data_IF_995166762276
#
_entry.id   IF_995166762276
#
_cell.length_a   1.000
_cell.length_b   1.000
_cell.length_c   1.000
_cell.angle_alpha   90.00
_cell.angle_beta   90.00
_cell.angle_gamma   90.00
#
_symmetry.space_group_name_H-M   'P 1'
#
loop_
_entity.id
_entity.type
_entity.pdbx_description
1 polymer ?
#
# COMPACT_ATOMS: atom_id res chain seq x y z
N UNK A 1 -32.36 22.25 14.43
CA UNK A 1 -30.95 22.32 14.23
C UNK A 1 -29.82 21.69 14.46
N UNK A 2 -30.20 20.72 15.63
CA UNK A 2 -29.69 19.83 16.07
C UNK A 2 -29.90 18.30 16.13
N UNK A 3 -30.95 18.34 15.12
CA UNK A 3 -31.08 16.84 14.66
C UNK A 3 -30.10 16.43 13.45
N UNK A 4 -29.47 17.51 12.59
CA UNK A 4 -28.52 17.33 11.82
C UNK A 4 -27.30 16.97 12.00
N UNK A 5 -26.81 17.25 13.43
CA UNK A 5 -25.28 16.88 13.71
C UNK A 5 -25.86 15.60 14.43
N UNK A 6 -26.37 15.14 14.99
CA UNK A 6 -26.57 13.75 15.48
C UNK A 6 -26.36 12.64 14.35
N UNK A 7 -26.88 12.75 13.48
CA UNK A 7 -26.62 11.75 12.30
C UNK A 7 -25.44 11.82 11.72
N UNK A 8 -24.05 12.89 11.48
CA UNK A 8 -22.99 13.09 11.22
C UNK A 8 -22.10 12.32 12.16
N UNK A 9 -22.33 12.88 13.06
CA UNK A 9 -20.79 12.34 14.40
C UNK A 9 -20.89 10.71 14.78
N UNK A 10 -22.25 10.08 14.75
CA UNK A 10 -22.59 8.52 14.84
C UNK A 10 -21.87 8.01 13.55
N UNK A 11 -22.13 8.88 11.94
CA UNK A 11 -21.47 7.88 10.95
C UNK A 11 -19.96 8.16 10.89
N UNK A 12 -19.33 9.38 11.57
CA UNK A 12 -17.84 9.24 11.63
C UNK A 12 -17.54 8.16 12.57
N UNK A 13 -17.74 8.08 13.89
CA UNK A 13 -17.05 6.82 14.62
C UNK A 13 -17.66 5.59 13.99
N UNK A 14 -18.74 5.59 13.19
CA UNK A 14 -18.68 3.93 12.63
C UNK A 14 -17.81 4.17 10.94
N UNK A 15 -17.60 4.95 10.66
CA UNK A 15 -16.49 4.72 9.90
C UNK A 15 -15.32 4.43 10.32
N UNK A 16 -14.48 5.30 11.60
CA UNK A 16 -13.52 5.00 11.95
C UNK A 16 -12.97 3.59 12.77
N UNK A 17 -14.53 2.96 13.55
CA UNK A 17 -14.93 1.82 13.96
C UNK A 17 -14.02 0.66 12.98
N UNK A 18 -15.02 1.06 11.50
CA UNK A 18 -14.57 0.16 10.72
C UNK A 18 -13.16 0.18 9.89
N UNK A 19 -12.32 1.17 10.02
CA UNK A 19 -11.38 0.95 9.78
C UNK A 19 -10.57 0.60 10.71
N UNK A 20 -10.43 0.76 12.15
CA UNK A 20 -9.55 0.34 12.95
C UNK A 20 -9.83 -1.71 13.05
N UNK A 21 -11.18 -1.90 12.34
CA UNK A 21 -11.61 -3.58 12.63
C UNK A 21 -10.50 -3.93 11.07
N UNK A 22 -10.55 -2.90 9.98
CA UNK A 22 -9.81 -3.48 8.91
C UNK A 22 -8.22 -3.61 9.52
N UNK A 23 -8.41 -2.76 9.86
CA UNK A 23 -6.50 -2.04 10.42
C UNK A 23 -6.01 -3.45 11.42
N UNK A 24 -6.99 -3.97 12.36
CA UNK A 24 -6.70 -4.87 13.50
C UNK A 24 -6.92 -6.35 12.81
N UNK A 25 -7.84 -6.30 12.06
CA UNK A 25 -7.79 -7.84 10.67
C UNK A 25 -6.57 -8.23 10.05
N UNK A 26 -6.00 -6.71 9.13
CA UNK A 26 -4.94 -6.93 8.38
C UNK A 26 -4.03 -7.20 8.91
N UNK A 27 -4.00 -6.49 10.31
CA UNK A 27 -2.31 -7.01 11.16
C UNK A 27 -2.50 -8.14 11.76
N UNK A 28 -3.45 -8.80 12.16
CA UNK A 28 -3.48 -10.09 12.62
C UNK A 28 -3.04 -11.44 11.82
N UNK A 29 -3.75 -10.84 10.21
CA UNK A 29 -3.40 -12.17 9.19
C UNK A 29 -1.68 -11.57 8.46
N UNK A 30 -0.96 -10.52 8.77
CA UNK A 30 0.08 -10.20 8.26
C UNK A 30 0.80 -10.55 9.29
N UNK A 31 0.67 -10.62 10.44
CA UNK A 31 1.59 -11.07 11.73
C UNK A 31 1.88 -12.47 11.40
N UNK A 32 0.73 -13.47 11.14
CA UNK A 32 1.69 -14.49 11.09
C UNK A 32 2.51 -14.99 10.14
N UNK A 33 3.00 -14.13 9.12
CA UNK A 33 3.54 -14.34 7.44
C UNK A 33 4.62 -13.16 7.25
N UNK A 34 4.48 -12.18 7.84
CA UNK A 34 5.28 -10.76 7.39
C UNK A 34 5.51 -9.81 8.46
N UNK A 35 5.82 -10.63 9.52
CA UNK A 35 5.89 -9.72 10.79
C UNK A 35 7.39 -8.54 10.75
N UNK A 36 8.02 -9.06 10.30
CA UNK A 36 9.42 -7.87 9.64
C UNK A 36 8.92 -7.00 9.14
N UNK A 37 7.87 -7.29 8.10
CA UNK A 37 7.20 -5.55 7.46
C UNK A 37 6.29 -5.13 7.55
N UNK A 38 5.45 -5.67 8.97
CA UNK A 38 4.98 -5.01 9.88
C UNK A 38 5.69 -3.98 11.02
N UNK A 39 6.37 -5.13 11.58
CA UNK A 39 7.38 -3.91 12.63
C UNK A 39 7.48 -2.88 11.59
N UNK A 40 8.12 -3.24 10.41
CA UNK A 40 9.15 -1.80 9.35
C UNK A 40 7.91 -0.51 9.54
N UNK A 41 6.95 -1.16 8.98
CA UNK A 41 5.47 -0.31 8.57
C UNK A 41 5.69 0.63 10.00
N UNK A 42 5.64 -0.27 10.62
CA UNK A 42 4.99 0.68 12.57
C UNK A 42 6.44 1.39 13.01
N UNK A 43 7.53 1.48 12.97
CA UNK A 43 8.49 1.67 13.28
C UNK A 43 8.64 3.33 12.14
N UNK A 44 8.51 3.20 10.77
CA UNK A 44 8.11 4.48 9.62
C UNK A 44 6.99 4.99 10.43
N UNK A 45 6.14 4.57 10.97
CA UNK A 45 4.78 5.27 11.14
C UNK A 45 4.77 6.15 12.32
N UNK A 46 5.51 5.38 13.31
CA UNK A 46 5.92 6.32 14.71
C UNK A 46 7.22 7.36 14.53
N UNK A 47 7.98 6.80 14.01
CA UNK A 47 9.18 7.95 13.61
C UNK A 47 8.26 9.12 12.83
N UNK A 48 7.47 8.86 11.96
CA UNK A 48 7.10 9.95 11.36
C UNK A 48 5.84 10.63 12.17
N UNK A 49 5.15 10.15 12.89
CA UNK A 49 3.93 10.58 13.53
C UNK A 49 5.10 11.20 15.18
N UNK A 50 5.72 10.78 15.55
CA UNK A 50 6.92 11.33 16.61
C UNK A 50 7.07 12.54 16.03
N UNK A 51 7.58 12.35 14.43
CA UNK A 51 8.60 13.94 14.68
C UNK A 51 7.46 14.80 14.15
N UNK A 52 6.29 14.73 13.41
CA UNK A 52 5.32 15.64 12.93
C UNK A 52 5.03 16.06 14.29
N UNK A 53 4.59 15.22 15.57
CA UNK A 53 4.08 15.67 16.52
C UNK A 53 4.80 16.78 17.34
N UNK A 54 6.14 16.47 17.77
CA UNK A 54 6.70 17.37 18.42
C UNK A 54 7.29 18.48 17.37
N UNK A 55 6.92 19.16 16.17
CA UNK A 55 7.25 20.23 15.25
C UNK A 55 5.50 21.17 15.62
N UNK A 56 4.51 20.07 15.67
CA UNK A 56 3.20 20.82 15.37
C UNK A 56 2.77 21.32 17.01
N UNK A 57 3.42 20.86 17.85
CA UNK A 57 3.17 21.52 19.28
C UNK A 57 4.30 22.82 19.48
N UNK A 58 5.43 22.69 18.99
CA UNK A 58 6.20 23.94 19.17
C UNK A 58 5.48 24.92 18.19
N UNK A 59 4.92 24.27 16.84
CA UNK A 59 4.27 25.81 15.86
C UNK A 59 3.08 26.03 16.70
N UNK A 60 1.91 24.96 17.07
CA UNK A 60 1.16 25.65 17.61
C UNK A 60 1.00 26.62 19.35
N UNK A 61 2.27 26.36 20.13
CA UNK A 61 2.75 26.93 21.65
C UNK A 61 3.28 28.34 20.50
N UNK A 62 3.69 28.47 19.23
CA UNK A 62 4.11 30.07 18.92
C UNK A 62 3.03 30.54 18.06
N UNK A 63 2.08 29.68 17.79
CA UNK A 63 0.68 30.02 17.02
C UNK A 63 1.25 30.56 15.56
N UNK A 64 1.83 29.78 15.15
CA UNK A 64 2.81 29.76 13.53
C UNK A 64 2.63 28.62 13.04
N UNK A 65 2.31 28.86 11.39
CA UNK A 65 2.08 27.40 10.72
C UNK A 65 3.30 26.90 10.91
N UNK A 66 3.58 25.42 10.86
CA UNK A 66 4.60 24.43 10.79
C UNK A 66 5.63 24.99 9.59
N UNK A 67 5.24 25.25 8.53
CA UNK A 67 5.94 25.64 7.47
C UNK A 67 7.19 27.24 8.03
N UNK A 68 6.35 27.93 8.37
CA UNK A 68 7.48 29.02 9.28
C UNK A 68 8.43 28.43 10.59
N UNK A 69 8.31 27.44 11.20
CA UNK A 69 9.28 26.96 12.04
C UNK A 69 10.73 27.30 11.35
N UNK A 70 10.85 26.56 10.19
CA UNK A 70 11.98 26.82 9.31
C UNK A 70 12.84 28.03 9.21
N UNK A 71 12.21 29.13 9.62
CA UNK A 71 12.72 30.63 9.67
C UNK A 71 13.48 31.09 7.80
N UNK A 72 14.33 31.29 7.90
CA UNK A 72 15.05 31.61 6.37
C UNK A 72 14.80 29.80 5.23
N UNK A 73 14.61 29.00 5.93
CA UNK A 73 13.94 27.63 4.91
C UNK A 73 12.99 27.39 4.74
N UNK A 74 12.04 28.23 4.76
CA UNK A 74 10.79 28.02 4.69
C UNK A 74 10.08 27.12 3.67
N UNK A 75 10.76 28.01 2.29
CA UNK A 75 10.38 26.97 0.77
C UNK A 75 10.72 26.10 0.89
N UNK A 76 11.89 25.32 1.33
CA UNK A 76 12.68 24.27 1.40
C UNK A 76 11.58 23.55 2.35
N UNK A 77 11.26 23.53 3.64
CA UNK A 77 10.36 22.95 4.04
C UNK A 77 9.16 22.72 3.79
N UNK A 78 8.55 23.74 3.10
CA UNK A 78 6.96 23.55 2.37
C UNK A 78 7.67 23.10 1.14
N UNK A 79 8.57 22.81 0.52
CA UNK A 79 8.42 21.80 -0.72
C UNK A 79 9.04 20.51 -0.32
N UNK A 80 9.49 20.49 1.03
CA UNK A 80 9.94 18.99 1.62
C UNK A 80 8.65 18.43 1.86
N UNK A 81 7.83 19.17 2.53
CA UNK A 81 6.40 18.62 3.12
C UNK A 81 5.43 18.48 1.70
N UNK A 82 5.50 18.85 1.24
CA UNK A 82 4.78 18.92 0.15
C UNK A 82 4.97 17.22 -0.99
N UNK A 83 6.76 17.77 -0.98
CA UNK A 83 6.61 15.93 -1.81
C UNK A 83 6.79 14.40 -0.62
N UNK A 84 6.89 14.84 0.77
CA UNK A 84 6.32 13.94 1.17
C UNK A 84 5.25 13.47 1.51
N UNK A 85 4.05 14.29 0.99
CA UNK A 85 2.49 14.10 1.30
C UNK A 85 2.09 14.32 0.11
N UNK A 86 2.61 14.49 -0.79
CA UNK A 86 1.46 13.93 -2.14
C UNK A 86 2.05 12.87 -2.52
N UNK A 87 0.08 12.32 -2.45
CA UNK A 87 0.08 10.74 -2.78
C UNK A 87 -0.04 11.04 -4.50
N UNK A 88 -0.40 11.88 -5.38
CA UNK A 88 -0.41 11.84 -6.50
C UNK A 88 0.75 11.70 -8.03
N UNK A 89 1.89 12.24 -6.51
CA UNK A 89 3.09 11.50 -7.48
C UNK A 89 4.00 10.33 -7.12
N UNK A 90 4.14 9.75 -5.60
CA UNK A 90 3.95 8.78 -4.91
C UNK A 90 3.30 7.78 -6.12
N UNK A 91 1.98 7.76 -6.13
CA UNK A 91 1.34 6.93 -6.98
C UNK A 91 1.70 6.96 -8.61
N UNK A 92 2.14 7.83 -8.95
CA UNK A 92 3.11 8.08 -10.66
C UNK A 92 4.15 7.30 -10.61
N UNK A 93 5.04 7.65 -9.33
CA UNK A 93 5.72 6.78 -9.10
C UNK A 93 6.05 5.24 -9.41
N UNK A 94 5.07 5.04 -8.16
CA UNK A 94 4.96 3.27 -8.18
C UNK A 94 4.57 3.01 -9.92
N UNK A 95 3.73 3.20 -10.28
CA UNK A 95 2.71 2.97 -11.48
C UNK A 95 4.03 2.75 -12.55
N UNK A 96 4.58 4.15 -12.82
CA UNK A 96 5.93 4.02 -13.67
C UNK A 96 6.93 3.06 -13.40
N UNK A 97 7.29 2.84 -12.74
CA UNK A 97 8.43 1.60 -11.80
C UNK A 97 7.49 0.38 -12.37
N UNK A 98 6.81 0.13 -12.32
CA UNK A 98 5.61 -1.43 -12.24
C UNK A 98 5.47 -1.13 -13.83
N UNK A 99 5.09 -0.49 -14.67
CA UNK A 99 4.69 -0.75 -16.15
C UNK A 99 6.44 -0.11 -16.46
N UNK A 100 7.29 0.54 -16.56
CA UNK A 100 8.87 0.11 -16.71
C UNK A 100 9.85 -1.20 -16.44
N UNK A 101 9.35 -1.65 -15.43
CA UNK A 101 9.56 -3.09 -14.84
C UNK A 101 9.14 -4.28 -15.76
N UNK A 102 7.70 -4.61 -15.38
CA UNK A 102 6.55 -5.55 -15.78
C UNK A 102 6.39 -5.77 -17.51
N UNK A 103 5.98 -4.33 -18.06
CA UNK A 103 5.47 -4.04 -19.47
C UNK A 103 6.96 -5.07 -20.62
N UNK A 104 8.19 -4.50 -20.10
CA UNK A 104 8.77 -5.25 -20.98
C UNK A 104 8.76 -6.58 -21.43
N UNK A 105 8.96 -7.03 -19.98
CA UNK A 105 9.01 -8.80 -19.56
C UNK A 105 7.53 -9.01 -19.96
N UNK A 106 6.27 -9.11 -19.98
CA UNK A 106 5.26 -9.57 -20.51
C UNK A 106 4.80 -9.15 -21.99
N UNK A 107 5.47 -7.90 -22.91
CA UNK A 107 5.65 -8.17 -24.31
C UNK A 107 6.56 -9.31 -24.73
N UNK A 108 7.66 -9.16 -23.77
CA UNK A 108 9.07 -10.34 -24.65
C UNK A 108 8.40 -11.74 -24.29
N UNK A 109 7.73 -12.01 -23.57
CA UNK A 109 6.60 -12.96 -23.22
C UNK A 109 5.77 -13.40 -24.58
N UNK A 110 5.18 -12.34 -24.64
CA UNK A 110 4.08 -12.06 -25.82
C UNK A 110 4.80 -12.69 -27.07
N UNK A 111 5.55 -12.22 -27.47
CA UNK A 111 6.45 -12.33 -28.57
C UNK A 111 7.09 -13.32 -29.27
N UNK A 112 8.16 -13.94 -27.57
CA UNK A 112 8.43 -15.09 -27.97
C UNK A 112 7.37 -16.14 -27.61
N UNK A 113 6.30 -16.34 -27.20
CA UNK A 113 5.22 -17.41 -27.40
C UNK A 113 4.49 -17.54 -28.56
N UNK A 114 4.97 -16.37 -29.21
CA UNK A 114 4.55 -17.14 -31.00
C UNK A 114 5.11 -18.00 -31.40
N UNK A 115 6.57 -17.52 -31.53
CA UNK A 115 7.60 -18.66 -31.88
C UNK A 115 8.04 -20.15 -31.11
N UNK A 116 7.25 -19.92 -29.67
CA UNK A 116 7.41 -21.01 -28.72
C UNK A 116 8.51 -21.22 -27.98
N UNK A 117 9.37 -19.96 -27.70
CA UNK A 117 10.63 -20.00 -27.31
C UNK A 117 9.96 -19.05 -25.71
N UNK A 118 8.93 -18.91 -25.29
CA UNK A 118 8.52 -18.14 -24.11
C UNK A 118 9.31 -18.40 -23.10
N UNK A 119 10.08 -17.60 -22.24
CA UNK A 119 10.55 -18.12 -20.74
C UNK A 119 9.44 -17.47 -20.15
N UNK A 120 9.40 -17.71 -18.94
CA UNK A 120 8.39 -17.47 -18.07
C UNK A 120 8.98 -16.24 -17.22
N UNK A 121 7.99 -14.81 -16.93
CA UNK A 121 8.54 -14.23 -16.61
C UNK A 121 8.88 -13.83 -15.27
N UNK A 122 10.48 -13.69 -14.82
CA UNK A 122 10.82 -13.81 -13.25
C UNK A 122 10.35 -12.86 -12.48
N UNK A 123 11.03 -11.65 -12.62
CA UNK A 123 10.33 -10.65 -11.44
C UNK A 123 9.08 -9.79 -11.31
N UNK A 124 8.15 -10.49 -11.85
CA UNK A 124 6.97 -9.95 -12.21
C UNK A 124 5.85 -9.87 -10.70
N UNK A 125 5.90 -10.84 -10.30
CA UNK A 125 5.76 -10.86 -8.64
C UNK A 125 6.55 -10.53 -7.62
N UNK A 126 7.90 -10.20 -7.77
CA UNK A 126 9.00 -9.64 -7.07
C UNK A 126 8.59 -8.10 -7.04
N UNK A 127 8.32 -7.36 -8.44
CA UNK A 127 8.04 -6.01 -8.74
C UNK A 127 6.53 -5.72 -8.01
N UNK A 128 5.92 -6.81 -8.57
CA UNK A 128 4.49 -6.41 -7.87
C UNK A 128 4.53 -6.40 -6.03
N UNK A 129 4.93 -6.83 -5.60
CA UNK A 129 4.93 -7.22 -4.18
C UNK A 129 5.77 -6.05 -3.73
N UNK A 130 7.33 -5.43 -4.44
CA UNK A 130 8.13 -4.27 -4.25
C UNK A 130 6.27 -2.89 -4.22
N UNK A 131 6.13 -2.63 -5.30
CA UNK A 131 4.84 -1.80 -5.18
C UNK A 131 4.09 -2.04 -4.35
N UNK A 132 3.54 -2.69 -3.81
CA UNK A 132 2.28 -2.90 -3.09
C UNK A 132 2.59 -2.58 -1.72
N UNK A 133 3.56 -3.09 -1.21
CA UNK A 133 4.28 -2.54 0.10
C UNK A 133 5.04 -1.04 -0.03
N UNK A 134 5.69 -0.59 -0.76
CA UNK A 134 6.12 0.65 -1.04
C UNK A 134 5.10 1.76 -0.62
N UNK A 135 3.59 0.78 -1.46
CA UNK A 135 2.61 2.48 -1.19
C UNK A 135 1.85 2.01 -0.03
N UNK A 136 2.04 0.97 0.48
CA UNK A 136 1.46 0.61 2.05
C UNK A 136 2.06 1.81 3.22
N UNK A 137 3.56 1.44 2.87
CA UNK A 137 4.36 2.13 4.07
C UNK A 137 4.20 3.49 3.67
N UNK A 138 3.74 4.37 2.46
CA UNK A 138 3.58 5.68 2.45
C UNK A 138 2.66 6.04 2.75
N UNK A 139 1.15 4.78 2.59
CA UNK A 139 -0.35 5.75 2.61
C UNK A 139 -0.04 5.69 4.54
N UNK A 140 0.01 4.29 5.12
CA UNK A 140 0.60 4.46 6.67
C UNK A 140 1.21 5.73 7.23
N UNK A 141 2.66 5.90 6.62
CA UNK A 141 3.20 7.00 6.83
C UNK A 141 2.53 8.66 6.57
N UNK A 142 1.81 8.70 5.62
CA UNK A 142 0.97 9.57 5.46
C UNK A 142 -0.18 10.06 6.61
N UNK A 143 -0.48 8.47 6.66
CA UNK A 143 -2.17 8.33 8.63
C UNK A 143 -0.89 8.83 9.68
N UNK A 144 0.20 8.58 10.01
CA UNK A 144 1.06 9.26 10.94
C UNK A 144 1.08 10.79 10.96
N UNK A 145 1.80 11.26 9.63
CA UNK A 145 1.83 12.55 9.65
C UNK A 145 0.88 13.12 9.96
N UNK A 146 -0.43 12.74 9.43
CA UNK A 146 -1.92 13.59 9.60
C UNK A 146 -2.37 13.26 10.86
N UNK A 147 -2.26 12.36 11.65
CA UNK A 147 -2.51 12.15 13.29
C UNK A 147 -1.82 12.96 14.09
N UNK A 148 -0.40 13.47 13.68
CA UNK A 148 0.27 14.07 14.44
C UNK A 148 -0.49 15.66 15.12
N UNK A 149 -1.03 16.39 13.80
CA UNK A 149 -1.47 17.80 14.16
C UNK A 149 -2.65 17.85 15.34
N UNK A 150 -4.11 16.67 15.17
CA UNK A 150 -4.78 16.43 15.74
C UNK A 150 -4.15 16.23 17.28
N UNK A 151 -3.45 15.59 17.49
CA UNK A 151 -2.95 14.90 18.75
C UNK A 151 -1.93 16.60 19.69
N UNK A 152 -1.33 16.81 18.93
CA UNK A 152 -0.84 18.02 19.44
C UNK A 152 -1.97 19.35 19.66
N UNK A 153 -3.09 19.63 19.08
CA UNK A 153 -4.09 19.96 19.27
C UNK A 153 -4.31 19.78 20.96
N UNK A 154 -4.80 18.51 21.12
CA UNK A 154 -5.24 17.60 22.35
C UNK A 154 -4.65 18.06 23.61
N UNK A 155 -2.67 17.34 23.30
CA UNK A 155 -1.80 17.60 24.28
C UNK A 155 -1.86 19.26 24.92
N UNK A 156 -2.04 20.09 24.21
CA UNK A 156 -2.34 21.84 24.01
C UNK A 156 -3.73 22.25 24.86
N UNK A 157 -4.34 21.24 25.27
CA UNK A 157 -6.03 21.86 26.02
C UNK A 157 -6.73 22.16 24.23
N UNK A 158 -6.59 22.43 22.95
CA UNK A 158 -7.50 22.88 21.82
C UNK A 158 -8.04 21.63 21.64
N UNK A 159 -9.32 22.15 21.18
CA UNK A 159 -10.71 21.34 20.45
C UNK A 159 -10.09 20.86 18.75
N UNK A 160 -9.58 19.68 18.69
CA UNK A 160 -9.07 18.97 17.42
C UNK A 160 -10.28 18.63 16.59
N UNK A 161 -10.42 18.98 15.51
CA UNK A 161 -11.05 18.34 14.62
C UNK A 161 -10.96 17.34 14.12
N UNK A 162 -12.19 17.01 14.52
CA UNK A 162 -12.65 14.92 13.98
C UNK A 162 -12.48 14.67 12.81
N UNK A 163 -12.25 15.41 11.79
CA UNK A 163 -12.14 15.02 9.98
C UNK A 163 -10.69 14.64 10.02
N UNK A 164 -9.61 15.21 10.68
CA UNK A 164 -8.18 15.25 10.65
C UNK A 164 -7.67 13.86 11.04
N UNK A 165 -8.77 13.39 12.31
CA UNK A 165 -8.79 11.83 12.82
C UNK A 165 -9.13 11.20 12.00
N UNK A 166 -10.06 11.19 11.19
CA UNK A 166 -10.80 10.02 10.44
C UNK A 166 -9.86 9.83 9.37
N UNK A 167 -9.46 11.01 8.40
CA UNK A 167 -8.29 10.93 7.42
C UNK A 167 -6.99 10.29 8.13
N UNK A 168 -6.66 10.38 8.99
CA UNK A 168 -5.31 9.83 9.49
C UNK A 168 -5.49 8.12 9.93
N UNK A 169 -6.54 7.91 10.21
CA UNK A 169 -6.94 6.21 10.52
C UNK A 169 -7.27 5.97 9.09
N UNK A 170 -8.15 6.50 8.03
CA UNK A 170 -8.72 5.83 6.77
C UNK A 170 -6.96 5.48 6.21
N UNK A 171 -6.43 6.51 5.97
CA UNK A 171 -5.14 6.38 5.35
C UNK A 171 -4.25 5.40 5.71
N UNK A 172 -3.78 5.31 7.23
CA UNK A 172 -3.53 3.93 7.85
C UNK A 172 -3.93 2.83 7.17
N UNK A 173 -5.81 2.57 7.82
CA UNK A 173 -6.51 1.59 7.64
C UNK A 173 -6.07 0.92 6.19
N UNK A 174 -6.60 1.71 4.93
CA UNK A 174 -6.14 1.73 3.74
C UNK A 174 -4.64 1.13 3.54
N UNK A 175 -3.98 1.69 3.85
CA UNK A 175 -2.00 1.21 3.50
C UNK A 175 -2.46 -0.70 3.84
N UNK A 176 -2.74 -0.69 4.99
CA UNK A 176 -2.90 -2.09 5.50
C UNK A 176 -3.48 -3.26 5.17
N UNK A 177 -4.78 -2.31 3.99
CA UNK A 177 -5.78 -3.44 2.93
C UNK A 177 -4.96 -3.37 2.14
N UNK A 178 -4.39 -2.25 1.89
CA UNK A 178 -3.37 -2.67 -0.01
C UNK A 178 -2.15 -3.71 0.63
N UNK A 179 -1.68 -4.07 1.82
CA UNK A 179 -0.77 -4.83 2.33
C UNK A 179 -1.88 -6.11 2.38
N UNK A 180 -2.76 -6.03 3.07
CA UNK A 180 -3.42 -7.51 3.06
C UNK A 180 -3.58 -7.80 2.00
N UNK A 181 -4.38 -7.07 0.42
CA UNK A 181 -4.69 -7.55 -0.53
C UNK A 181 -3.16 -7.98 -1.61
N UNK A 182 -1.89 -8.05 -1.23
CA UNK A 182 -0.89 -8.01 -1.58
C UNK A 182 -0.59 -9.81 -1.32
N UNK A 183 -1.21 -10.27 -0.10
CA UNK A 183 -1.34 -11.41 0.73
C UNK A 183 -2.21 -12.18 -0.20
N UNK A 184 -3.30 -11.41 -0.34
CA UNK A 184 -4.57 -11.75 -0.91
C UNK A 184 -3.64 -13.01 -1.92
N UNK A 185 -3.70 -11.91 -2.88
CA UNK A 185 -3.20 -12.01 -4.79
C UNK A 185 -1.77 -13.40 -5.00
N UNK A 186 -0.65 -13.05 -3.91
CA UNK A 186 0.28 -13.58 -4.18
C UNK A 186 0.47 -15.40 -3.14
N UNK A 187 -0.22 -15.20 -2.16
CA UNK A 187 -0.53 -16.49 -1.87
C UNK A 187 -1.56 -17.35 -2.10
N UNK A 188 -2.86 -16.62 -1.27
CA UNK A 188 -4.08 -17.46 -1.77
C UNK A 188 -4.43 -17.90 -2.72
N UNK A 189 -4.79 -16.71 -3.71
CA UNK A 189 -5.28 -16.56 -4.87
C UNK A 189 -4.52 -17.51 -5.94
N UNK A 190 -3.36 -18.07 -5.75
CA UNK A 190 -2.37 -19.52 -6.77
C UNK A 190 -2.71 -20.40 -6.00
N UNK A 191 -3.32 -20.30 -4.57
CA UNK A 191 -3.58 -21.98 -4.27
C UNK A 191 -4.93 -22.04 -4.74
N UNK A 192 -6.18 -21.36 -4.61
CA UNK A 192 -7.29 -21.10 -5.03
C UNK A 192 -7.26 -21.24 -6.50
N UNK A 193 -6.73 -20.77 -7.24
CA UNK A 193 -6.57 -21.22 -8.56
C UNK A 193 -6.18 -22.14 -9.00
N UNK A 194 -5.11 -22.63 -8.53
CA UNK A 194 -4.85 -24.33 -8.61
C UNK A 194 -6.13 -25.36 -8.45
N UNK A 195 -6.51 -25.18 -7.27
CA UNK A 195 -7.62 -25.98 -6.82
C UNK A 195 -9.16 -25.76 -7.38
N UNK A 196 -9.15 -24.58 -8.87
CA UNK A 196 -10.19 -24.30 -9.12
C UNK A 196 -9.82 -25.30 -10.02
N UNK A 197 -8.52 -24.65 -10.57
CA UNK A 197 -8.15 -25.55 -12.16
C UNK A 197 -7.95 -27.01 -12.00
N UNK A 198 -7.84 -27.72 -11.14
CA UNK A 198 -7.71 -29.18 -10.80
C UNK A 198 -9.35 -29.82 -10.97
N UNK A 199 -10.40 -28.93 -10.50
CA UNK A 199 -12.10 -29.44 -10.51
C UNK A 199 -12.07 -28.98 -12.12
N UNK A 200 -12.02 -27.86 -12.38
CA UNK A 200 -12.15 -27.25 -14.27
C UNK A 200 -11.15 -28.30 -15.18
N UNK A 201 -11.15 -29.07 -15.63
CA UNK A 201 -10.77 -30.14 -16.34
C UNK A 201 -10.23 -28.57 -18.00
N UNK A 202 -11.19 -28.19 -18.20
CA UNK A 202 -11.81 -27.79 -19.36
C UNK A 202 -10.17 -26.32 -19.58
N UNK A 203 -10.59 -25.34 -18.67
CA UNK A 203 -9.91 -24.45 -18.54
C UNK A 203 -8.41 -24.66 -18.20
N UNK A 204 -8.06 -25.78 -17.31
CA UNK A 204 -6.51 -26.47 -17.01
C UNK A 204 -6.20 -26.53 -18.46
N UNK A 205 -6.84 -27.54 -19.08
CA UNK A 205 -6.26 -27.88 -20.93
C UNK A 205 -6.00 -26.71 -21.54
N UNK A 206 -7.11 -25.97 -21.22
CA UNK A 206 -6.79 -24.01 -22.53
C UNK A 206 -5.45 -23.63 -22.06
N UNK A 207 -5.53 -23.50 -20.72
CA UNK A 207 -4.49 -22.65 -20.39
C UNK A 207 -3.02 -23.44 -20.49
N UNK A 208 -2.99 -25.06 -20.02
CA UNK A 208 -1.99 -25.80 -20.07
C UNK A 208 -1.53 -25.83 -21.92
N UNK A 209 -2.73 -25.86 -22.74
CA UNK A 209 -2.48 -25.87 -24.10
C UNK A 209 -1.79 -24.52 -24.71
N UNK A 210 -2.34 -23.57 -24.08
CA UNK A 210 -1.72 -21.91 -24.76
C UNK A 210 -0.56 -21.87 -24.08
N UNK A 211 -0.13 -22.31 -22.71
CA UNK A 211 1.44 -22.56 -22.22
C UNK A 211 2.14 -23.18 -22.92
N UNK A 212 1.74 -24.49 -23.42
CA UNK A 212 2.83 -25.66 -23.93
C UNK A 212 2.93 -25.04 -25.24
N UNK A 213 2.35 -24.47 -26.16
CA UNK A 213 2.09 -23.67 -27.51
C UNK A 213 3.48 -22.46 -27.43
N UNK A 214 3.19 -21.49 -25.98
CA UNK A 214 4.25 -20.74 -25.69
C UNK A 214 5.72 -21.15 -25.42
N UNK A 215 5.98 -23.26 -24.72
CA UNK A 215 6.52 -22.88 -24.45
C UNK A 215 7.59 -24.32 -25.36
N UNK A 216 6.65 -24.39 -26.49
CA UNK A 216 6.73 -25.87 -26.97
C UNK A 216 9.00 -26.36 -27.44
N UNK A 217 9.48 -25.02 -27.68
CA UNK A 217 10.71 -25.22 -28.63
C UNK A 217 11.93 -24.92 -27.40
N UNK A 218 11.43 -24.43 -26.13
CA UNK A 218 12.42 -24.50 -24.53
C UNK A 218 12.77 -25.94 -24.37
N UNK A 219 14.50 -25.53 -24.18
CA UNK A 219 14.75 -27.42 -23.80
C UNK A 219 14.61 -27.42 -22.45
N UNK A 220 14.36 -28.88 -22.38
CA UNK A 220 13.93 -29.34 -21.31
C UNK A 220 14.22 -28.88 -19.86
N UNK A 221 15.60 -28.27 -19.98
CA UNK A 221 16.38 -27.99 -17.84
C UNK A 221 15.80 -26.12 -18.02
N UNK A 222 15.25 -25.57 -18.97
CA UNK A 222 14.33 -24.63 -18.85
C UNK A 222 13.08 -24.43 -18.62
N UNK A 223 12.46 -25.60 -18.40
CA UNK A 223 10.87 -25.41 -18.14
C UNK A 223 10.67 -25.63 -16.63
N UNK A 224 9.63 -24.36 -15.89
CA UNK A 224 10.11 -24.37 -14.85
C UNK A 224 9.33 -25.33 -14.06
N UNK A 225 10.01 -26.58 -12.87
CA UNK A 225 9.70 -27.21 -12.70
C UNK A 225 8.11 -27.35 -12.21
N UNK A 226 7.81 -26.36 -11.66
CA UNK A 226 6.07 -26.44 -11.65
C UNK A 226 4.80 -27.26 -12.22
N UNK A 227 5.80 -26.97 -13.26
CA UNK A 227 4.62 -27.48 -14.94
C UNK A 227 5.40 -28.40 -15.55
N UNK A 228 6.23 -29.32 -14.68
CA UNK A 228 6.66 -30.39 -15.77
C UNK A 228 5.68 -31.42 -14.89
#
# INVERSE_FOLDING_TARGET
MMDFFFGTTSGLLLIVAVYLFMFYSATTILMERHAHEISLIWYINSFFFLLFYGLEVIALKKNTPLAKLCGSSEVTCVALYDYLTNMGDEFRLVIVVVVLAIAPQLLSYGLSGISGTASSPKFVSQIGKFALWSLAKFMVTLGGISIAHPFAQLTLGQAPNAKDFVLGFAMTGIGFVYAGFEVLINEKLPKLLKAYLAKNTSVSALLMKAHKIATRNLPRGEIAPELQ
#
